data_IF_116483224081
#
_entry.id   IF_116483224081
#
_cell.length_a   1.000
_cell.length_b   1.000
_cell.length_c   1.000
_cell.angle_alpha   90.00
_cell.angle_beta   90.00
_cell.angle_gamma   90.00
#
_symmetry.space_group_name_H-M   'P 1'
#
loop_
_entity.id
_entity.type
_entity.pdbx_description
1 polymer ?
#
# COMPACT_ATOMS: atom_id res chain seq x y z
N UNK A 1 -55.28 -53.21 30.02
CA UNK A 1 -54.21 -51.86 30.48
C UNK A 1 -53.10 -52.24 30.15
N UNK A 2 -52.23 -52.44 28.74
CA UNK A 2 -50.95 -52.35 28.48
C UNK A 2 -50.66 -50.68 28.43
N UNK A 3 -49.46 -50.47 28.99
CA UNK A 3 -49.15 -48.86 28.75
C UNK A 3 -48.55 -48.66 27.00
N UNK A 4 -49.06 -47.65 26.59
CA UNK A 4 -48.29 -46.92 25.56
C UNK A 4 -47.16 -46.29 26.15
N UNK A 5 -45.71 -46.63 25.34
CA UNK A 5 -44.33 -45.98 25.93
C UNK A 5 -44.10 -45.28 24.48
N UNK A 6 -44.72 -43.69 24.17
CA UNK A 6 -44.28 -42.91 23.00
C UNK A 6 -43.01 -42.53 23.22
N UNK A 7 -41.84 -42.38 22.36
CA UNK A 7 -40.72 -41.72 22.90
C UNK A 7 -40.56 -40.21 23.26
N UNK A 8 -40.03 -40.03 24.03
CA UNK A 8 -39.69 -38.02 24.54
C UNK A 8 -39.20 -37.76 23.44
N UNK A 9 -39.55 -36.39 22.96
CA UNK A 9 -38.50 -36.13 21.79
C UNK A 9 -37.65 -35.30 22.86
N UNK A 10 -36.32 -36.07 22.46
CA UNK A 10 -35.25 -35.00 22.76
C UNK A 10 -34.66 -34.07 21.45
N UNK A 11 -35.27 -32.60 22.38
CA UNK A 11 -34.19 -31.53 22.38
C UNK A 11 -34.23 -30.88 21.00
N UNK A 12 -34.57 -29.92 20.39
CA UNK A 12 -34.18 -28.93 19.14
C UNK A 12 -32.67 -28.42 19.14
N UNK A 13 -32.36 -28.06 20.69
CA UNK A 13 -31.45 -27.58 20.78
C UNK A 13 -30.05 -28.06 20.67
N UNK A 14 -29.89 -29.68 21.16
CA UNK A 14 -28.72 -30.39 20.24
C UNK A 14 -28.39 -30.26 19.00
N UNK A 15 -29.43 -30.23 17.88
CA UNK A 15 -29.28 -30.61 16.56
C UNK A 15 -28.84 -28.90 16.21
N UNK A 16 -29.36 -27.67 16.93
CA UNK A 16 -29.06 -26.33 16.41
C UNK A 16 -27.55 -25.68 16.64
N UNK A 17 -27.26 -26.47 18.03
CA UNK A 17 -26.04 -26.10 18.29
C UNK A 17 -24.73 -27.15 17.38
N UNK A 18 -25.11 -28.62 17.05
CA UNK A 18 -24.57 -28.78 16.13
C UNK A 18 -24.04 -28.49 15.11
N UNK A 19 -25.16 -27.51 14.37
CA UNK A 19 -25.19 -26.88 12.89
C UNK A 19 -24.42 -25.92 13.23
N UNK A 20 -24.06 -25.07 13.94
CA UNK A 20 -23.67 -24.41 14.77
C UNK A 20 -22.13 -24.24 14.77
N UNK A 21 -21.29 -25.56 14.93
CA UNK A 21 -20.14 -25.92 15.34
C UNK A 21 -19.68 -26.40 13.92
N UNK A 22 -20.59 -27.02 13.23
CA UNK A 22 -20.26 -27.15 11.58
C UNK A 22 -20.28 -26.49 10.67
N UNK A 23 -20.88 -25.30 10.85
CA UNK A 23 -20.92 -23.99 9.97
C UNK A 23 -19.05 -23.08 10.55
N UNK A 24 -19.50 -22.90 11.86
CA UNK A 24 -18.36 -22.90 12.20
C UNK A 24 -16.78 -23.17 11.63
N UNK A 25 -16.66 -24.42 11.52
CA UNK A 25 -15.48 -25.37 11.05
C UNK A 25 -15.61 -24.86 9.73
N UNK A 26 -16.33 -24.71 8.89
CA UNK A 26 -16.50 -24.46 7.67
C UNK A 26 -16.05 -22.80 7.23
N UNK A 27 -16.72 -22.09 7.96
CA UNK A 27 -16.26 -20.55 7.73
C UNK A 27 -14.48 -20.68 8.12
N UNK A 28 -13.99 -21.16 9.35
CA UNK A 28 -12.41 -21.32 9.74
C UNK A 28 -11.61 -21.85 8.37
N UNK A 29 -12.15 -22.92 7.64
CA UNK A 29 -11.35 -23.87 6.67
C UNK A 29 -11.33 -22.31 5.51
N UNK A 30 -12.84 -21.92 5.20
CA UNK A 30 -12.81 -20.53 4.49
C UNK A 30 -11.81 -19.37 4.51
N UNK A 31 -11.71 -19.47 5.39
CA UNK A 31 -10.96 -18.16 6.23
C UNK A 31 -9.11 -18.63 6.09
N UNK A 32 -9.08 -20.01 6.26
CA UNK A 32 -7.07 -20.39 5.76
C UNK A 32 -6.90 -20.51 4.31
N UNK A 33 -8.16 -20.62 3.27
CA UNK A 33 -7.92 -20.43 1.89
C UNK A 33 -7.88 -19.25 1.88
N UNK A 34 -8.69 -18.09 2.14
CA UNK A 34 -8.65 -16.91 1.74
C UNK A 34 -7.12 -16.37 1.99
N UNK A 35 -6.55 -16.76 3.45
CA UNK A 35 -5.38 -16.46 3.91
C UNK A 35 -4.23 -16.48 3.08
N UNK A 36 -4.49 -17.93 2.41
CA UNK A 36 -3.16 -18.69 1.39
C UNK A 36 -3.16 -17.54 0.04
N UNK A 37 -4.28 -17.33 -0.42
CA UNK A 37 -4.48 -16.54 -1.49
C UNK A 37 -4.09 -15.21 -1.41
N UNK A 38 -4.86 -14.31 -0.07
CA UNK A 38 -4.44 -12.95 0.29
C UNK A 38 -2.35 -13.09 0.27
N UNK A 39 -1.71 -13.87 1.18
CA UNK A 39 -0.52 -14.15 1.01
C UNK A 39 0.27 -14.20 -0.84
N UNK A 40 -0.87 -14.94 -1.30
CA UNK A 40 0.11 -15.06 -2.88
C UNK A 40 -0.13 -13.56 -3.37
N UNK A 41 -1.74 -13.10 -3.11
CA UNK A 41 -1.68 -11.63 -3.63
C UNK A 41 -0.39 -10.89 -2.93
N UNK A 42 -0.57 -10.53 -1.88
CA UNK A 42 0.47 -9.59 -1.32
C UNK A 42 1.83 -9.95 -2.10
N UNK A 43 2.48 -11.35 -2.14
CA UNK A 43 3.76 -10.92 -2.49
C UNK A 43 3.99 -11.04 -3.99
N UNK A 44 2.71 -11.22 -4.63
CA UNK A 44 2.58 -10.78 -6.29
C UNK A 44 2.99 -9.10 -6.41
N UNK A 45 1.98 -8.55 -5.45
CA UNK A 45 1.80 -7.36 -5.41
C UNK A 45 2.95 -6.21 -4.91
N UNK A 46 3.77 -7.16 -3.80
CA UNK A 46 5.47 -6.61 -3.79
C UNK A 46 6.62 -7.17 -4.54
N UNK A 47 6.51 -7.93 -5.48
CA UNK A 47 7.04 -8.12 -6.25
C UNK A 47 6.78 -7.06 -7.64
N UNK A 48 5.81 -6.86 -8.06
CA UNK A 48 4.77 -5.63 -8.87
C UNK A 48 5.52 -4.44 -8.16
N UNK A 49 5.70 -3.95 -7.30
CA UNK A 49 5.50 -2.71 -6.95
C UNK A 49 7.36 -2.04 -6.42
N UNK A 50 7.91 -3.41 -6.04
CA UNK A 50 9.46 -2.73 -5.57
C UNK A 50 10.41 -2.50 -6.76
N UNK A 51 10.00 -3.21 -7.90
CA UNK A 51 10.91 -3.52 -9.27
C UNK A 51 10.69 -1.72 -9.64
N UNK A 52 9.45 -1.11 -9.99
CA UNK A 52 9.16 0.39 -10.66
C UNK A 52 9.97 1.25 -9.32
N UNK A 53 9.81 0.70 -8.36
CA UNK A 53 10.42 1.43 -7.35
C UNK A 53 11.30 1.94 -6.86
N UNK A 54 12.03 0.61 -7.01
CA UNK A 54 13.24 0.57 -7.12
C UNK A 54 14.23 1.15 -8.25
N UNK A 55 13.20 1.57 -9.57
CA UNK A 55 13.94 2.36 -10.78
C UNK A 55 13.16 3.70 -10.33
N UNK A 56 12.91 3.85 -9.64
CA UNK A 56 12.29 5.70 -9.63
C UNK A 56 13.17 5.74 -8.49
N UNK A 57 13.37 5.39 -7.45
CA UNK A 57 14.98 5.45 -6.68
C UNK A 57 16.06 6.08 -7.35
N UNK A 58 16.54 4.74 -8.21
CA UNK A 58 17.72 4.71 -9.23
C UNK A 58 17.86 6.18 -9.55
N UNK A 59 16.28 6.50 -10.39
CA UNK A 59 16.30 7.66 -11.53
C UNK A 59 16.23 9.45 -10.48
N UNK A 60 15.72 8.80 -9.23
CA UNK A 60 15.65 10.48 -8.74
C UNK A 60 17.20 10.41 -7.81
N UNK A 61 17.90 9.61 -7.50
CA UNK A 61 19.67 9.75 -7.30
C UNK A 61 20.32 10.49 -8.36
N UNK A 62 20.26 9.54 -9.57
CA UNK A 62 20.64 9.85 -10.24
C UNK A 62 20.63 11.37 -11.30
N UNK A 63 19.31 11.99 -11.05
CA UNK A 63 18.78 13.11 -11.31
C UNK A 63 19.07 14.04 -10.44
N UNK A 64 19.42 13.88 -8.70
CA UNK A 64 19.89 14.87 -8.22
C UNK A 64 21.53 14.81 -7.89
N UNK A 65 21.95 13.59 -8.61
CA UNK A 65 23.61 14.04 -8.51
C UNK A 65 23.88 14.76 -9.71
N UNK A 66 23.20 14.16 -11.09
CA UNK A 66 23.62 15.25 -12.06
C UNK A 66 22.89 16.70 -12.32
N UNK A 67 21.96 17.01 -11.62
CA UNK A 67 21.25 18.39 -11.62
C UNK A 67 22.47 19.37 -11.72
N UNK A 68 23.43 19.33 -9.93
CA UNK A 68 24.00 20.65 -10.23
C UNK A 68 24.92 20.61 -11.02
N UNK A 69 25.63 19.60 -11.67
CA UNK A 69 26.46 19.59 -12.31
C UNK A 69 26.17 19.50 -13.78
N UNK A 70 24.88 19.56 -14.72
CA UNK A 70 24.01 20.19 -15.39
C UNK A 70 23.85 21.47 -15.48
N UNK A 71 23.41 22.10 -14.07
CA UNK A 71 22.82 23.65 -14.14
C UNK A 71 24.42 24.03 -14.42
N UNK A 72 25.51 23.68 -13.72
CA UNK A 72 26.95 24.42 -14.06
C UNK A 72 27.50 24.34 -15.09
N UNK A 73 27.42 23.04 -15.92
CA UNK A 73 27.83 23.28 -17.53
C UNK A 73 27.14 23.94 -17.86
N UNK A 74 25.53 24.38 -17.84
CA UNK A 74 24.70 25.25 -18.46
C UNK A 74 25.28 26.33 -18.42
N UNK A 75 25.71 26.70 -17.41
CA UNK A 75 25.71 28.31 -16.57
C UNK A 75 27.10 28.41 -17.67
N UNK A 76 28.66 27.48 -17.68
CA UNK A 76 29.45 28.04 -18.26
C UNK A 76 29.36 28.03 -20.04
N UNK A 77 28.74 27.44 -20.52
CA UNK A 77 28.38 27.16 -21.80
C UNK A 77 27.60 28.44 -22.53
N UNK A 78 26.54 29.11 -21.42
CA UNK A 78 26.03 30.68 -21.76
C UNK A 78 27.26 31.38 -21.25
N UNK A 79 28.09 31.76 -20.41
CA UNK A 79 29.03 32.40 -20.36
C UNK A 79 29.89 32.27 -21.39
N UNK A 80 30.40 31.28 -21.90
CA UNK A 80 31.03 31.06 -23.38
C UNK A 80 30.34 32.06 -24.71
N UNK A 81 29.24 31.57 -24.39
CA UNK A 81 28.43 31.57 -25.87
C UNK A 81 28.04 32.80 -25.79
N UNK A 82 27.85 33.49 -25.21
CA UNK A 82 27.30 34.96 -24.85
C UNK A 82 28.04 35.99 -24.13
N UNK A 83 28.01 37.48 -23.95
CA UNK A 83 29.00 38.80 -23.31
C UNK A 83 28.80 38.54 -22.12
N UNK A 84 27.72 37.84 -21.35
CA UNK A 84 27.56 37.82 -20.07
C UNK A 84 28.89 37.79 -18.90
N UNK A 85 29.07 38.18 -18.19
CA UNK A 85 30.75 37.52 -17.26
C UNK A 85 29.44 36.51 -16.40
N UNK A 86 30.65 35.79 -15.95
CA UNK A 86 30.60 34.45 -15.32
C UNK A 86 29.03 34.70 -14.22
N UNK A 87 29.29 35.74 -13.67
CA UNK A 87 28.26 35.63 -12.23
C UNK A 87 26.90 35.55 -12.96
N UNK A 88 26.93 36.60 -13.92
CA UNK A 88 25.20 36.59 -15.04
C UNK A 88 24.90 35.19 -15.31
N UNK A 89 26.02 34.75 -16.14
CA UNK A 89 25.39 33.25 -16.52
C UNK A 89 24.87 32.10 -15.99
N UNK A 90 25.49 32.40 -14.50
CA UNK A 90 25.57 31.53 -13.15
C UNK A 90 24.02 31.54 -12.75
N UNK A 91 23.63 33.30 -12.64
CA UNK A 91 22.59 33.57 -12.06
C UNK A 91 21.19 33.14 -12.74
N UNK A 92 21.29 33.23 -13.97
CA UNK A 92 20.29 32.90 -15.20
C UNK A 92 20.28 31.39 -15.35
N UNK A 93 21.51 30.78 -15.58
CA UNK A 93 21.11 29.36 -14.87
C UNK A 93 20.33 28.89 -13.69
N UNK A 94 20.59 28.94 -12.96
CA UNK A 94 20.31 29.01 -11.22
C UNK A 94 18.48 29.45 -11.22
N UNK A 95 18.07 30.64 -11.73
CA UNK A 95 16.72 31.09 -12.36
C UNK A 95 15.77 29.76 -13.09
N UNK A 96 16.24 29.27 -13.94
CA UNK A 96 16.07 28.29 -14.98
C UNK A 96 16.06 27.05 -14.23
N UNK A 97 16.88 27.12 -13.37
CA UNK A 97 17.18 25.87 -12.54
C UNK A 97 15.87 25.40 -12.04
N UNK A 98 15.60 26.94 -11.30
CA UNK A 98 14.28 26.92 -9.91
C UNK A 98 13.30 27.01 -10.66
N UNK A 99 12.63 28.00 -11.67
CA UNK A 99 11.46 27.47 -12.37
C UNK A 99 11.00 26.68 -12.75
N UNK A 100 12.11 25.87 -13.37
CA UNK A 100 11.77 24.43 -13.39
C UNK A 100 11.49 23.37 -12.33
N UNK A 101 11.94 23.64 -11.28
CA UNK A 101 11.68 22.42 -10.07
C UNK A 101 10.66 23.18 -10.03
N UNK A 102 10.12 24.70 -9.88
CA UNK A 102 8.67 24.99 -9.05
C UNK A 102 7.52 24.69 -10.25
N UNK A 103 7.70 24.43 -11.17
CA UNK A 103 6.94 23.94 -12.63
C UNK A 103 6.50 22.42 -12.20
N UNK A 104 7.99 21.96 -12.14
CA UNK A 104 7.89 20.34 -11.47
C UNK A 104 6.56 19.88 -10.37
N UNK A 105 7.59 20.70 -9.21
CA UNK A 105 6.79 20.56 -8.58
C UNK A 105 5.17 20.75 -7.92
N UNK A 106 4.97 21.89 -8.68
CA UNK A 106 3.30 22.40 -8.68
C UNK A 106 2.76 20.97 -9.91
N UNK A 107 3.39 20.76 -10.72
CA UNK A 107 2.47 19.44 -11.47
C UNK A 107 2.18 18.52 -10.33
N UNK A 108 3.15 17.94 -9.88
CA UNK A 108 3.64 17.04 -8.67
C UNK A 108 2.55 16.67 -7.90
N UNK A 109 2.40 18.27 -7.46
CA UNK A 109 1.38 18.15 -6.29
C UNK A 109 -0.09 18.60 -7.16
N UNK A 110 0.21 19.55 -7.69
CA UNK A 110 -1.68 19.64 -8.98
C UNK A 110 -2.04 18.08 -9.13
N UNK A 111 -1.43 16.71 -9.48
CA UNK A 111 -1.87 15.30 -9.83
C UNK A 111 -2.03 14.79 -8.49
N UNK A 112 -1.16 14.64 -7.28
CA UNK A 112 -1.64 14.55 -6.24
C UNK A 112 -3.06 15.06 -5.57
N UNK A 113 -3.37 16.37 -5.62
CA UNK A 113 -4.08 16.76 -5.29
C UNK A 113 -5.41 16.39 -6.11
N UNK A 114 -5.21 16.18 -7.77
CA UNK A 114 -6.59 15.91 -8.22
C UNK A 114 -7.07 14.20 -8.31
N UNK A 115 -5.78 13.60 -7.55
CA UNK A 115 -6.08 11.97 -7.42
C UNK A 115 -5.99 11.95 -5.99
N UNK A 116 -6.57 12.62 -5.24
CA UNK A 116 -7.17 12.91 -3.80
C UNK A 116 -8.04 11.33 -3.27
N UNK A 117 -8.90 10.90 -4.15
CA UNK A 117 -9.45 9.54 -4.71
C UNK A 117 -8.78 8.41 -4.17
N UNK A 118 -7.71 8.46 -4.91
CA UNK A 118 -6.92 7.10 -5.05
C UNK A 118 -6.31 6.86 -3.74
N UNK A 119 -5.79 8.19 -2.88
CA UNK A 119 -5.26 8.32 -1.56
C UNK A 119 -6.47 8.02 -0.75
N UNK A 120 -7.43 8.62 -0.74
CA UNK A 120 -8.82 8.52 0.37
C UNK A 120 -9.08 6.75 -0.06
N UNK A 121 -8.76 6.40 -1.09
CA UNK A 121 -9.55 4.67 -1.13
C UNK A 121 -7.97 3.95 -0.48
N UNK A 122 -6.86 4.06 -0.53
CA UNK A 122 -5.82 3.45 -0.11
C UNK A 122 -5.54 3.47 1.35
N UNK A 123 -6.12 5.03 1.64
CA UNK A 123 -6.30 4.59 3.30
C UNK A 123 -7.11 4.26 4.18
N UNK A 124 -8.48 3.98 3.36
CA UNK A 124 -9.51 3.56 3.40
C UNK A 124 -9.59 1.88 3.79
N UNK A 125 -8.79 1.75 2.54
CA UNK A 125 -8.51 0.16 2.25
C UNK A 125 -6.78 -0.50 3.29
N UNK A 126 -6.14 0.01 3.69
CA UNK A 126 -5.20 -0.06 4.73
C UNK A 126 -5.58 0.06 6.43
N UNK A 127 -6.76 0.58 6.74
CA UNK A 127 -7.05 1.06 7.99
C UNK A 127 -8.06 -0.45 7.75
N UNK A 128 -8.97 -0.46 7.07
CA UNK A 128 -9.42 -2.06 7.21
C UNK A 128 -8.80 -3.06 7.12
N UNK A 129 -7.18 -3.08 6.66
CA UNK A 129 -6.66 -4.38 6.62
C UNK A 129 -5.94 -4.44 7.89
N UNK A 130 -5.72 -3.21 8.43
CA UNK A 130 -4.70 -3.19 9.83
C UNK A 130 -5.80 -3.22 10.65
N UNK A 131 -7.06 -3.02 10.93
CA UNK A 131 -8.25 -3.47 11.69
C UNK A 131 -8.26 -4.48 11.79
N UNK A 132 -8.26 -5.37 10.43
CA UNK A 132 -8.94 -6.95 10.97
C UNK A 132 -7.16 -7.74 11.12
N UNK A 133 -6.06 -7.35 10.76
CA UNK A 133 -5.38 -7.91 11.43
C UNK A 133 -4.72 -7.59 12.85
N UNK A 134 -5.51 -7.24 13.50
CA UNK A 134 -5.18 -6.49 14.53
C UNK A 134 -6.43 -7.12 15.40
N UNK A 135 -7.69 -7.50 14.82
CA UNK A 135 -8.95 -8.67 15.30
C UNK A 135 -8.16 -10.12 15.13
N UNK A 136 -7.44 -10.58 14.05
CA UNK A 136 -6.87 -11.51 13.90
C UNK A 136 -6.28 -11.87 15.12
N UNK A 137 -5.35 -11.15 14.77
CA UNK A 137 -3.93 -11.45 16.68
C UNK A 137 -4.80 -11.39 17.72
N UNK A 138 -5.88 -10.71 17.99
CA UNK A 138 -6.42 -10.30 19.25
C UNK A 138 -7.25 -11.86 19.48
N UNK A 139 -7.92 -12.31 18.33
CA UNK A 139 -8.57 -13.59 18.62
C UNK A 139 -7.24 -15.28 18.15
N UNK A 140 -6.31 -14.54 18.63
CA UNK A 140 -5.62 -15.99 19.31
C UNK A 140 -5.43 -16.21 20.56
N UNK A 141 -6.89 -17.46 21.34
CA UNK A 141 -6.72 -17.58 23.00
C UNK A 141 -5.57 -18.42 22.58
N UNK A 142 -5.16 -18.30 23.72
CA UNK A 142 -3.70 -19.04 24.55
C UNK A 142 -4.34 -19.97 25.20
N UNK A 143 -4.88 -21.47 24.90
CA UNK A 143 -5.48 -22.38 25.48
C UNK A 143 -4.18 -23.60 25.16
N UNK A 144 -3.30 -23.39 25.66
CA UNK A 144 -2.85 -24.57 26.33
C UNK A 144 -3.41 -24.50 27.83
N UNK A 145 -3.31 -25.94 28.50
CA UNK A 145 -2.22 -27.34 28.33
C UNK A 145 -3.18 -28.46 27.97
N UNK A 146 -2.64 -29.45 27.19
CA UNK A 146 -2.77 -30.84 27.80
C UNK A 146 -1.45 -31.59 26.81
#
# INVERSE_FOLDING_TARGET
MAFDRRPTTAAPAASMSRSFRQLGSDVLTLMELQAELLQLDVREWVHSFIRPLAALLAAAIILLATAPIALLSFGYLLAAKTELPLWGAMITAAATGFALAIISAGIGVWMLKHDRRILDRFSTELRKNVHWLKETLRTTPDDGPR
#
